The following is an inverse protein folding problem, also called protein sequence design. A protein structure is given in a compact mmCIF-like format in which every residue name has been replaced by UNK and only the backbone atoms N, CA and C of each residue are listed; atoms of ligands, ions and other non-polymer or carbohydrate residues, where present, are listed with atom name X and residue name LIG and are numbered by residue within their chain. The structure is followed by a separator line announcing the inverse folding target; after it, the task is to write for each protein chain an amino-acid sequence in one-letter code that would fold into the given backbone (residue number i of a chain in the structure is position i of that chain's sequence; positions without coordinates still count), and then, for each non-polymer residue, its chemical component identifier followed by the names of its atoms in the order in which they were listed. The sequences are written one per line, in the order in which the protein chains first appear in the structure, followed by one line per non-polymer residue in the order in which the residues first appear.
data_IF_399290062570
#
_entry.id   IF_399290062570
#
_cell.length_a   1.000
_cell.length_b   1.000
_cell.length_c   1.000
_cell.angle_alpha   90.00
_cell.angle_beta   90.00
_cell.angle_gamma   90.00
#
_symmetry.space_group_name_H-M   'P 1'
#
loop_
_entity.id
_entity.type
_entity.pdbx_description
1 polymer ?
#
# COMPACT_ATOMS: atom_id res chain seq x y z
N UNK A 1 2.86 42.62 15.44
CA UNK A 1 3.19 42.75 14.06
C UNK A 1 4.11 41.70 13.84
N UNK A 2 3.91 41.56 12.37
CA UNK A 2 4.83 40.07 11.51
C UNK A 2 6.44 40.84 10.93
N UNK A 3 5.92 41.63 10.55
CA UNK A 3 7.20 42.43 9.95
C UNK A 3 8.49 42.44 10.51
N UNK A 4 9.53 41.81 9.69
CA UNK A 4 11.09 41.92 10.06
C UNK A 4 11.52 40.57 10.74
N UNK A 5 10.26 39.60 11.07
CA UNK A 5 10.48 38.51 11.75
C UNK A 5 11.37 37.91 10.40
N UNK A 6 12.54 36.84 10.61
CA UNK A 6 12.94 36.22 9.65
C UNK A 6 12.54 34.81 9.24
N UNK A 7 12.19 35.01 8.05
CA UNK A 7 11.75 33.89 7.17
C UNK A 7 12.32 32.54 7.15
N UNK A 8 12.26 31.81 6.72
CA UNK A 8 12.38 30.50 6.70
C UNK A 8 12.99 30.24 5.53
N UNK A 9 14.08 29.67 5.29
CA UNK A 9 15.26 29.39 4.32
C UNK A 9 14.09 28.73 3.05
N UNK A 10 14.70 28.21 2.13
CA UNK A 10 13.63 27.37 1.28
C UNK A 10 14.33 25.94 1.87
N UNK A 11 15.93 26.34 1.80
CA UNK A 11 16.36 24.61 2.28
C UNK A 11 15.65 24.20 3.43
N UNK A 12 15.54 24.81 4.32
CA UNK A 12 14.76 24.44 5.34
C UNK A 12 13.22 23.83 5.61
N UNK A 13 12.95 24.81 5.23
CA UNK A 13 11.48 24.67 4.74
C UNK A 13 11.77 23.20 3.74
N UNK A 14 12.52 22.74 2.51
CA UNK A 14 12.22 21.50 1.69
C UNK A 14 12.50 20.24 2.84
N UNK A 15 13.84 20.50 3.80
CA UNK A 15 13.89 19.56 4.92
C UNK A 15 12.66 19.07 5.47
N UNK A 16 12.25 20.33 5.94
CA UNK A 16 10.92 20.36 7.26
C UNK A 16 9.59 19.15 6.48
N UNK A 17 9.69 19.60 5.01
CA UNK A 17 8.70 18.77 4.10
C UNK A 17 8.97 17.16 4.03
N UNK A 18 10.31 17.33 4.06
CA UNK A 18 10.72 16.01 3.72
C UNK A 18 10.44 14.98 4.78
N UNK A 19 10.74 15.51 5.99
CA UNK A 19 10.81 15.03 7.09
C UNK A 19 8.89 14.76 7.33
N UNK A 20 8.38 15.71 6.74
CA UNK A 20 6.94 15.15 7.16
C UNK A 20 6.39 14.27 6.23
N UNK A 21 6.85 14.07 5.39
CA UNK A 21 6.56 13.06 4.33
C UNK A 21 6.88 11.83 4.36
N UNK A 22 7.81 11.66 4.80
CA UNK A 22 8.35 10.39 5.54
C UNK A 22 7.50 9.47 6.29
N UNK A 23 7.45 10.66 7.49
CA UNK A 23 6.57 10.50 8.36
C UNK A 23 5.26 9.99 7.85
N UNK A 24 4.18 10.71 7.18
CA UNK A 24 3.16 10.24 6.72
C UNK A 24 3.21 9.29 6.22
N UNK A 25 4.27 8.40 5.00
CA UNK A 25 4.16 7.44 4.42
C UNK A 25 4.62 6.74 5.47
N UNK A 26 5.34 6.47 6.70
CA UNK A 26 5.72 5.46 7.49
C UNK A 26 4.42 5.23 7.83
N UNK A 27 3.48 6.26 8.41
CA UNK A 27 2.60 6.20 9.27
C UNK A 27 1.10 5.36 8.30
N UNK A 28 1.10 5.77 6.91
CA UNK A 28 0.12 5.09 5.73
C UNK A 28 0.26 3.61 5.58
N UNK A 29 1.49 3.07 6.04
CA UNK A 29 1.67 1.80 5.89
C UNK A 29 1.08 0.73 7.10
N UNK A 30 0.73 1.78 8.50
CA UNK A 30 0.02 0.80 9.48
C UNK A 30 -1.36 0.88 9.29
N UNK A 31 -2.02 1.04 8.55
CA UNK A 31 -3.70 0.82 7.62
C UNK A 31 -4.17 1.63 8.21
N UNK A 32 -5.98 1.01 8.94
CA UNK A 32 -6.88 2.42 8.67
C UNK A 32 -7.12 2.91 10.37
N UNK A 33 -6.94 1.41 11.26
CA UNK A 33 -6.85 1.53 12.49
C UNK A 33 -6.22 2.47 13.39
N UNK A 34 -4.61 3.02 13.34
CA UNK A 34 -4.19 4.16 13.87
C UNK A 34 -4.82 5.83 13.41
N UNK A 35 -5.62 5.31 12.14
CA UNK A 35 -6.61 6.75 11.60
C UNK A 35 -7.29 7.32 12.40
N UNK A 36 -8.60 6.04 12.88
CA UNK A 36 -9.34 6.10 13.54
C UNK A 36 -8.77 6.62 15.03
N UNK A 37 -7.81 6.01 15.57
CA UNK A 37 -7.59 6.25 16.72
C UNK A 37 -6.93 7.73 17.15
N UNK A 38 -5.88 8.01 15.91
CA UNK A 38 -5.59 9.35 15.73
C UNK A 38 -6.87 10.21 15.91
N UNK A 39 -7.78 10.06 15.29
CA UNK A 39 -8.76 11.02 14.52
C UNK A 39 -9.89 11.39 15.92
N UNK A 40 -9.83 10.33 16.71
CA UNK A 40 -10.40 10.06 18.27
C UNK A 40 -9.70 10.77 18.84
N UNK A 41 -8.46 10.58 18.83
CA UNK A 41 -7.44 11.67 19.89
C UNK A 41 -7.40 12.96 19.78
N UNK A 42 -7.47 13.71 18.90
CA UNK A 42 -7.49 14.90 18.02
C UNK A 42 -9.15 15.29 18.00
N UNK A 43 -10.56 14.98 18.24
CA UNK A 43 -11.50 15.18 18.40
C UNK A 43 -11.57 15.37 19.68
N UNK A 44 -10.92 14.27 20.61
CA UNK A 44 -11.05 14.73 22.33
C UNK A 44 -10.27 15.44 22.91
N UNK A 45 -9.00 15.86 22.03
CA UNK A 45 -7.94 16.98 22.70
C UNK A 45 -8.66 17.91 22.38
N UNK A 46 -9.38 18.25 21.14
CA UNK A 46 -9.94 19.49 20.41
C UNK A 46 -11.13 19.74 21.67
N UNK A 47 -12.31 18.91 21.76
CA UNK A 47 -13.20 18.68 22.99
C UNK A 47 -12.69 19.18 23.97
N UNK A 48 -11.68 18.77 24.36
CA UNK A 48 -10.97 18.90 25.84
C UNK A 48 -10.63 20.92 25.71
N UNK A 49 -9.64 21.16 24.78
CA UNK A 49 -9.40 22.38 24.57
C UNK A 49 -10.58 23.43 24.94
N UNK A 50 -11.61 23.50 24.15
CA UNK A 50 -12.90 23.90 24.04
C UNK A 50 -13.35 24.07 25.27
N UNK A 51 -13.65 22.92 25.95
CA UNK A 51 -14.05 22.34 27.46
C UNK A 51 -13.18 23.71 28.46
N UNK A 52 -12.14 23.47 28.15
CA UNK A 52 -11.24 24.11 29.04
C UNK A 52 -11.07 25.68 28.73
N UNK A 53 -11.10 26.25 27.50
CA UNK A 53 -11.37 27.74 27.18
C UNK A 53 -12.83 27.96 27.52
N UNK A 54 -13.90 27.47 27.86
CA UNK A 54 -15.28 28.14 28.65
C UNK A 54 -14.82 27.73 30.06
N UNK A 55 -13.35 27.60 31.24
CA UNK A 55 -13.19 27.57 32.09
C UNK A 55 -14.11 26.20 33.03
N UNK A 56 -14.46 25.12 32.23
CA UNK A 56 -15.40 23.96 32.91
C UNK A 56 -14.00 23.32 33.70
N UNK A 57 -12.81 23.33 32.84
CA UNK A 57 -11.76 22.24 33.36
C UNK A 57 -10.44 22.61 33.46
N UNK A 58 -9.59 22.25 34.45
CA UNK A 58 -8.29 22.68 34.70
C UNK A 58 -7.43 21.98 33.23
N UNK A 59 -7.02 23.04 32.53
CA UNK A 59 -5.84 22.58 31.58
C UNK A 59 -4.76 21.86 31.73
N UNK A 60 -4.62 20.84 32.83
CA UNK A 60 -3.70 20.03 32.91
C UNK A 60 -3.67 18.55 32.47
N UNK A 61 -2.76 18.64 31.18
CA UNK A 61 -2.53 17.40 30.27
C UNK A 61 -1.34 16.51 30.47
N UNK A 62 -2.19 15.77 31.52
CA UNK A 62 -0.84 14.49 31.88
C UNK A 62 -0.87 13.10 30.52
N UNK A 63 -0.56 12.47 31.02
CA UNK A 63 -0.21 11.20 30.06
C UNK A 63 -1.36 10.61 29.59
N UNK A 64 -2.86 10.61 30.56
CA UNK A 64 -3.90 10.49 30.08
C UNK A 64 -4.57 10.82 29.41
N UNK A 65 -3.57 12.12 28.31
CA UNK A 65 -4.45 12.87 27.54
C UNK A 65 -4.86 11.56 26.20
N UNK A 66 -3.79 10.45 26.05
CA UNK A 66 -3.91 9.60 25.09
C UNK A 66 -4.72 8.05 25.21
N UNK A 67 -5.12 7.89 26.40
CA UNK A 67 -6.34 6.71 26.62
C UNK A 67 -7.13 6.05 25.45
N UNK A 68 -7.78 7.46 24.76
CA UNK A 68 -8.61 7.13 23.67
C UNK A 68 -8.38 6.33 22.36
N UNK A 69 -7.22 7.29 22.40
CA UNK A 69 -6.14 6.62 21.11
C UNK A 69 -5.11 5.53 21.44
N UNK A 70 -5.06 5.07 23.03
CA UNK A 70 -4.62 3.59 22.70
C UNK A 70 -5.78 2.28 22.61
N UNK A 71 -7.00 2.81 23.18
CA UNK A 71 -8.00 2.12 23.74
C UNK A 71 -8.48 1.64 22.09
N UNK A 72 -8.04 2.46 21.12
CA UNK A 72 -8.74 2.07 19.87
C UNK A 72 -7.33 1.08 19.36
N UNK A 73 -6.26 1.80 19.23
CA UNK A 73 -4.79 0.88 19.19
C UNK A 73 -5.36 -0.66 19.15
N UNK A 74 -4.95 -0.64 20.30
CA UNK A 74 -5.43 -1.83 21.33
C UNK A 74 -6.63 -2.94 20.81
N UNK A 75 -7.73 -1.93 20.27
CA UNK A 75 -8.80 -2.63 20.07
C UNK A 75 -8.63 -3.44 18.25
N UNK A 76 -8.07 -2.45 17.39
CA UNK A 76 -7.48 -2.48 16.12
C UNK A 76 -6.47 -3.66 16.20
N UNK A 77 -5.50 -3.52 16.88
CA UNK A 77 -4.48 -4.75 16.72
C UNK A 77 -5.36 -6.62 17.28
N UNK A 78 -6.33 -6.10 18.58
CA UNK A 78 -6.82 -7.24 18.84
C UNK A 78 -7.57 -7.44 17.96
N UNK A 79 -8.63 -6.96 16.43
CA UNK A 79 -9.17 -7.52 15.86
C UNK A 79 -8.06 -8.14 14.61
N UNK A 80 -7.27 -7.63 14.22
CA UNK A 80 -6.00 -8.21 13.64
C UNK A 80 -5.69 -9.52 13.79
N UNK A 81 -5.72 -9.67 15.23
CA UNK A 81 -5.34 -11.15 15.82
C UNK A 81 -5.86 -12.05 15.69
N UNK A 82 -7.98 -11.77 16.08
CA UNK A 82 -8.43 -12.21 15.59
C UNK A 82 -8.74 -13.28 14.16
N UNK A 83 -8.78 -11.90 13.34
CA UNK A 83 -9.21 -12.52 11.97
C UNK A 83 -7.95 -13.49 11.31
N UNK A 84 -6.54 -13.54 11.87
CA UNK A 84 -5.50 -14.44 11.31
C UNK A 84 -5.27 -15.67 12.56
N UNK A 85 -6.46 -15.73 13.24
CA UNK A 85 -7.13 -16.65 14.17
C UNK A 85 -7.99 -17.79 13.36
N UNK A 86 -8.73 -17.13 12.59
CA UNK A 86 -10.01 -17.88 11.97
C UNK A 86 -9.93 -18.71 10.58
N UNK A 87 -8.98 -17.96 9.91
CA UNK A 87 -8.39 -18.42 8.58
C UNK A 87 -7.88 -20.22 8.49
N UNK A 88 -6.96 -20.25 9.45
CA UNK A 88 -6.75 -21.77 9.42
C UNK A 88 -8.38 -22.92 9.35
N UNK A 89 -8.90 -22.30 9.97
CA UNK A 89 -10.25 -23.58 10.31
C UNK A 89 -11.21 -22.69 9.05
N UNK A 90 -10.74 -22.16 8.53
CA UNK A 90 -11.79 -22.01 6.66
C UNK A 90 -11.23 -22.70 5.76
N UNK A 91 -9.79 -23.01 5.89
CA UNK A 91 -9.50 -23.48 4.97
C UNK A 91 -9.35 -25.08 5.12
N UNK A 92 -9.13 -25.41 6.39
CA UNK A 92 -9.24 -26.80 7.17
C UNK A 92 -11.05 -27.36 6.03
N UNK A 93 -11.48 -26.15 6.89
CA UNK A 93 -13.27 -26.68 6.00
C UNK A 93 -13.64 -26.69 4.36
N UNK A 94 -12.68 -25.97 3.82
CA UNK A 94 -12.90 -26.58 2.14
C UNK A 94 -12.26 -27.66 1.56
N UNK A 95 -11.07 -28.00 2.77
CA UNK A 95 -10.17 -29.34 1.67
C UNK A 95 -10.96 -30.19 2.59
N UNK A 96 -11.84 -30.08 3.43
CA UNK A 96 -12.75 -31.44 3.74
C UNK A 96 -13.83 -31.36 3.02
N UNK A 97 -14.45 -30.47 2.51
CA UNK A 97 -15.65 -30.70 1.46
C UNK A 97 -15.07 -30.72 0.09
N UNK A 98 -13.82 -30.95 -0.74
CA UNK A 98 -13.06 -31.26 -1.70
C UNK A 98 -12.89 -32.60 -2.05
N UNK A 99 -12.05 -32.86 -0.35
CA UNK A 99 -11.90 -34.64 -0.36
C UNK A 99 -13.42 -35.43 -0.92
N UNK A 100 -14.41 -34.62 -0.26
CA UNK A 100 -15.60 -35.85 -0.24
C UNK A 100 -16.74 -36.01 -1.62
N UNK A 101 -15.99 -35.71 -2.51
CA UNK A 101 -16.35 -36.15 -4.26
C UNK A 101 -15.95 -37.61 -4.24
N UNK A 102 -16.54 -38.48 -4.67
CA UNK A 102 -16.27 -40.02 -4.54
C UNK A 102 -16.39 -39.66 -6.69
N UNK A 103 -15.03 -40.34 -7.23
CA UNK A 103 -14.78 -41.05 -8.33
C UNK A 103 -14.00 -42.44 -8.29
N UNK A 104 -15.10 -43.35 -8.60
CA UNK A 104 -15.06 -44.91 -7.75
C UNK A 104 -14.48 -45.68 -9.13
N UNK A 105 -13.38 -46.11 -9.45
CA UNK A 105 -12.89 -47.48 -9.98
C UNK A 105 -11.75 -47.83 -9.94
N UNK A 106 -11.13 -48.64 -9.41
CA UNK A 106 -10.48 -49.79 -10.44
C UNK A 106 -10.12 -51.10 -8.95
N UNK A 107 -10.03 -52.25 -9.06
CA UNK A 107 -9.33 -53.11 -8.76
C UNK A 107 -9.96 -54.62 -9.32
N UNK A 108 -8.33 -54.96 -9.88
CA UNK A 108 -8.38 -56.21 -11.31
C UNK A 108 -8.32 -57.42 -9.82
N UNK A 109 -8.08 -58.26 -10.40
CA UNK A 109 -7.29 -60.40 -10.49
C UNK A 109 -7.88 -60.80 -10.89
N UNK A 110 -6.84 -61.35 -12.09
CA UNK A 110 -6.17 -62.94 -11.38
C UNK A 110 -7.21 -64.34 -12.04
N UNK A 111 -6.43 -65.22 -12.71
CA UNK A 111 -5.36 -65.96 -13.39
C UNK A 111 -5.74 -66.81 -13.91
N UNK A 112 -4.68 -67.66 -14.69
CA UNK A 112 -4.38 -68.92 -14.76
C UNK A 112 -5.04 -70.06 -16.28
N UNK A 113 -4.54 -70.69 -16.75
CA UNK A 113 -3.12 -71.84 -16.63
C UNK A 113 -2.79 -72.56 -17.61
N UNK A 114 -1.58 -73.07 -17.51
CA UNK A 114 -1.09 -74.43 -18.53
C UNK A 114 -1.33 -75.28 -19.64
N UNK A 115 -0.41 -75.82 -20.74
CA UNK A 115 0.58 -76.56 -20.64
C UNK A 115 0.81 -77.02 -22.02
N UNK A 116 2.31 -77.71 -22.08
CA UNK A 116 2.39 -78.65 -23.32
C UNK A 116 3.37 -78.07 -24.04
N UNK A 117 4.71 -78.58 -23.94
CA UNK A 117 6.04 -78.85 -25.11
C UNK A 117 5.94 -80.43 -25.38
N UNK A 118 6.20 -81.17 -26.59
CA UNK A 118 7.50 -81.11 -27.23
C UNK A 118 8.04 -81.67 -28.00
N UNK A 119 7.05 -81.23 -29.36
CA UNK A 119 7.33 -81.23 -30.59
C UNK A 119 7.53 -80.14 -31.32
N UNK A 120 7.51 -78.82 -30.61
CA UNK A 120 7.51 -77.40 -31.26
C UNK A 120 9.06 -77.47 -32.07
N UNK A 121 9.97 -77.54 -31.19
CA UNK A 121 11.48 -76.76 -30.95
C UNK A 121 12.33 -76.71 -32.29
N UNK A 122 12.15 -77.78 -33.26
CA UNK A 122 12.54 -77.52 -34.53
C UNK A 122 12.19 -76.83 -35.75
N UNK A 123 10.95 -77.04 -35.48
CA UNK A 123 9.60 -76.18 -36.44
C UNK A 123 9.54 -74.57 -35.92
N UNK A 124 9.93 -74.74 -34.13
CA UNK A 124 10.12 -72.94 -33.55
C UNK A 124 11.55 -72.46 -33.74
N UNK A 125 12.31 -73.13 -34.31
CA UNK A 125 13.37 -72.96 -34.42
C UNK A 125 13.40 -71.83 -35.96
N UNK A 126 12.50 -72.50 -36.78
CA UNK A 126 12.45 -72.03 -38.52
C UNK A 126 11.74 -70.53 -37.86
N UNK A 127 10.51 -71.06 -37.53
CA UNK A 127 9.17 -70.32 -37.31
C UNK A 127 10.11 -68.96 -36.57
N UNK A 128 10.98 -69.17 -35.46
CA UNK A 128 11.04 -68.00 -34.82
C UNK A 128 12.41 -67.07 -35.78
N UNK A 129 12.68 -67.84 -36.38
CA UNK A 129 13.98 -66.72 -37.36
C UNK A 129 13.02 -65.86 -38.35
N UNK A 130 12.00 -66.74 -38.80
CA UNK A 130 11.18 -65.65 -40.04
C UNK A 130 10.38 -64.72 -38.58
N UNK A 131 9.82 -65.47 -37.90
CA UNK A 131 9.37 -64.66 -37.04
C UNK A 131 10.18 -63.57 -36.04
N UNK A 132 11.27 -63.59 -35.89
CA UNK A 132 12.29 -62.60 -35.34
C UNK A 132 12.47 -61.39 -36.31
N UNK A 133 12.40 -61.70 -37.99
CA UNK A 133 12.56 -60.62 -38.85
C UNK A 133 11.64 -60.09 -38.95
N UNK A 134 10.40 -60.61 -38.51
CA UNK A 134 9.12 -60.11 -38.75
C UNK A 134 8.75 -59.27 -37.45
N UNK A 135 8.92 -59.66 -36.00
CA UNK A 135 8.91 -58.98 -35.35
C UNK A 135 9.77 -57.89 -35.08
N UNK A 136 11.22 -57.81 -35.54
CA UNK A 136 12.21 -56.63 -35.62
C UNK A 136 11.62 -55.90 -36.60
N UNK A 137 10.40 -56.37 -37.50
CA UNK A 137 9.77 -55.13 -38.23
C UNK A 137 8.79 -54.35 -37.12
N UNK A 138 8.00 -55.38 -36.88
CA UNK A 138 6.90 -55.06 -35.88
C UNK A 138 7.18 -54.21 -34.65
N UNK A 139 8.37 -54.87 -34.59
CA UNK A 139 8.98 -53.77 -33.08
C UNK A 139 9.47 -52.28 -33.65
N UNK A 140 10.20 -52.16 -34.75
CA UNK A 140 10.29 -50.57 -35.65
C UNK A 140 9.06 -50.08 -35.82
N UNK A 141 7.64 -50.45 -35.93
CA UNK A 141 6.59 -49.93 -36.32
C UNK A 141 6.15 -49.39 -34.95
N UNK A 142 5.77 -50.38 -33.79
CA UNK A 142 5.48 -50.02 -32.86
C UNK A 142 6.35 -49.30 -31.46
N UNK A 143 7.52 -48.69 -32.23
CA UNK A 143 8.50 -47.41 -31.45
C UNK A 143 7.82 -46.78 -32.93
N UNK A 144 7.91 -46.78 -33.72
CA UNK A 144 7.43 -44.95 -34.46
C UNK A 144 5.69 -44.49 -34.02
N UNK A 145 5.54 -45.47 -33.72
CA UNK A 145 4.33 -45.52 -33.37
C UNK A 145 3.99 -44.99 -31.69
N UNK A 146 5.20 -45.56 -30.57
CA UNK A 146 5.32 -45.56 -29.36
C UNK A 146 5.34 -43.53 -29.49
N UNK A 147 6.82 -43.57 -30.01
CA UNK A 147 7.32 -41.92 -30.47
C UNK A 147 6.11 -41.26 -31.08
N UNK A 148 5.57 -41.09 -31.70
CA UNK A 148 4.32 -40.39 -32.01
C UNK A 148 3.51 -40.06 -30.78
N UNK A 149 3.04 -41.59 -30.26
CA UNK A 149 2.40 -40.82 -29.14
C UNK A 149 2.79 -40.16 -28.18
N UNK A 150 4.58 -40.21 -27.50
CA UNK A 150 5.18 -39.28 -27.03
C UNK A 150 4.59 -38.07 -26.98
N UNK A 151 5.69 -38.09 -28.73
CA UNK A 151 4.87 -36.18 -29.24
C UNK A 151 3.99 -35.73 -28.88
N UNK A 152 2.62 -36.67 -29.45
CA UNK A 152 1.34 -36.29 -29.25
C UNK A 152 0.85 -35.73 -27.47
N UNK A 153 1.73 -36.25 -26.43
CA UNK A 153 1.66 -36.14 -25.22
C UNK A 153 2.53 -35.07 -25.24
N UNK A 154 3.14 -34.83 -25.36
CA UNK A 154 4.54 -33.51 -25.36
C UNK A 154 3.20 -32.19 -25.63
N UNK A 155 2.86 -32.51 -27.28
CA UNK A 155 1.86 -31.32 -27.78
C UNK A 155 1.05 -30.95 -26.88
N UNK A 156 0.20 -31.95 -26.35
CA UNK A 156 -0.71 -31.57 -25.58
C UNK A 156 -0.59 -30.66 -23.99
N UNK A 157 0.58 -31.51 -23.21
CA UNK A 157 0.98 -30.73 -22.18
C UNK A 157 1.74 -29.31 -22.81
N UNK A 158 2.23 -29.14 -24.13
CA UNK A 158 2.49 -27.52 -23.74
C UNK A 158 1.27 -26.48 -24.45
N UNK A 159 0.11 -27.57 -25.78
CA UNK A 159 -0.85 -26.40 -25.46
C UNK A 159 -1.46 -26.20 -24.39
N UNK A 160 -1.61 -27.17 -23.40
CA UNK A 160 -2.49 -26.59 -22.19
C UNK A 160 -1.55 -25.90 -21.41
N UNK A 161 0.07 -26.14 -21.00
CA UNK A 161 0.64 -24.58 -20.36
C UNK A 161 0.28 -23.14 -21.10
N UNK A 162 0.17 -23.30 -22.51
CA UNK A 162 -0.16 -22.07 -23.44
C UNK A 162 -1.42 -21.66 -23.23
N UNK A 163 -2.20 -22.66 -22.69
CA UNK A 163 -3.89 -22.30 -22.81
C UNK A 163 -3.45 -21.76 -21.51
N UNK A 164 -3.04 -22.02 -20.20
CA UNK A 164 -3.02 -21.68 -19.15
C UNK A 164 -2.27 -20.39 -18.99
N UNK A 165 -1.46 -20.02 -19.52
CA UNK A 165 -0.60 -18.58 -19.64
C UNK A 165 -1.65 -17.45 -20.29
N UNK A 166 -2.33 -18.05 -21.93
CA UNK A 166 -3.67 -17.06 -22.43
C UNK A 166 -4.42 -17.07 -21.31
N UNK A 167 -5.21 -17.94 -20.16
CA UNK A 167 -6.03 -17.26 -19.34
C UNK A 167 -5.68 -16.33 -18.36
N UNK A 168 -4.47 -16.62 -18.00
CA UNK A 168 -4.09 -15.78 -16.58
C UNK A 168 -3.61 -14.24 -17.60
N UNK A 169 -3.29 -14.34 -19.00
CA UNK A 169 -3.01 -12.70 -19.73
C UNK A 169 -4.54 -12.34 -19.80
N UNK A 170 -5.40 -12.95 -19.97
CA UNK A 170 -6.88 -12.43 -20.60
C UNK A 170 -7.39 -12.65 -18.78
N UNK A 171 -7.17 -12.80 -18.47
CA UNK A 171 -7.40 -12.08 -16.80
C UNK A 171 -7.46 -11.25 -15.94
N UNK A 172 -6.06 -10.97 -16.79
CA UNK A 172 -4.85 -9.34 -16.57
C UNK A 172 -5.23 -8.63 -17.25
N UNK A 173 -5.92 -8.90 -18.93
CA UNK A 173 -6.42 -7.78 -19.20
C UNK A 173 -8.05 -7.75 -19.28
N UNK A 174 -8.44 -8.33 -18.94
CA UNK A 174 -10.33 -8.62 -18.52
C UNK A 174 -10.11 -7.71 -17.06
N UNK A 175 -9.42 -7.31 -16.42
CA UNK A 175 -9.59 -6.22 -15.18
C UNK A 175 -9.86 -4.89 -15.90
N UNK A 176 -11.13 -4.76 -15.44
CA UNK A 176 -11.66 -3.64 -16.30
C UNK A 176 -10.99 -2.36 -15.90
N UNK A 177 -10.68 -1.49 -16.91
CA UNK A 177 -9.71 -0.16 -16.78
C UNK A 177 -10.60 0.69 -15.36
N UNK A 178 -11.83 0.30 -14.99
CA UNK A 178 -12.81 0.61 -14.00
C UNK A 178 -12.27 0.01 -12.50
N UNK A 179 -11.89 -1.11 -12.61
CA UNK A 179 -11.63 -1.72 -11.59
C UNK A 179 -9.52 -1.44 -11.31
N UNK A 180 -9.13 -1.61 -12.09
CA UNK A 180 -7.58 -0.48 -12.11
C UNK A 180 -7.67 0.36 -11.07
N UNK A 181 -8.72 1.63 -11.93
CA UNK A 181 -8.81 2.55 -11.60
C UNK A 181 -9.27 2.93 -10.11
N UNK A 182 -10.42 1.78 -9.86
CA UNK A 182 -10.87 1.80 -8.59
C UNK A 182 -9.44 0.91 -7.25
N UNK A 183 -8.85 0.84 -7.66
CA UNK A 183 -8.11 0.02 -7.07
C UNK A 183 -6.87 1.03 -6.47
N UNK A 184 -6.25 2.28 -7.92
CA UNK A 184 -5.68 3.27 -7.87
C UNK A 184 -6.39 4.15 -6.97
N UNK A 185 -7.43 4.43 -6.82
CA UNK A 185 -7.82 5.41 -5.89
C UNK A 185 -8.25 4.89 -4.62
N UNK A 186 -8.62 3.74 -4.21
CA UNK A 186 -8.15 2.78 -3.25
C UNK A 186 -6.93 3.45 -2.67
N UNK A 187 -5.61 3.20 -3.16
CA UNK A 187 -4.32 3.41 -3.03
C UNK A 187 -4.16 4.41 -2.40
N UNK A 188 -4.43 5.33 -3.81
CA UNK A 188 -4.35 6.96 -3.06
C UNK A 188 -5.05 8.00 -2.67
N UNK A 189 -6.26 7.66 -2.58
CA UNK A 189 -7.07 7.86 -1.40
C UNK A 189 -6.78 8.02 -0.17
N UNK A 190 -6.40 6.71 0.60
CA UNK A 190 -5.96 6.18 1.77
C UNK A 190 -4.78 7.20 2.09
N UNK A 191 -3.84 7.15 1.54
CA UNK A 191 -2.75 7.87 1.40
C UNK A 191 -2.72 9.86 0.99
N UNK A 192 -3.48 10.26 0.43
CA UNK A 192 -4.20 11.36 0.41
C UNK A 192 -5.04 12.04 1.77
N UNK A 193 -5.90 10.61 2.65
CA UNK A 193 -6.31 10.90 3.64
C UNK A 193 -5.66 11.18 4.46
N UNK A 194 -4.74 10.48 5.17
CA UNK A 194 -3.71 10.56 5.46
C UNK A 194 -2.81 11.67 5.67
N UNK A 195 -2.36 12.22 4.52
CA UNK A 195 -1.98 13.18 4.56
C UNK A 195 -2.48 14.57 4.67
N UNK A 196 -4.03 14.24 4.60
CA UNK A 196 -4.81 15.28 5.05
C UNK A 196 -4.95 15.03 6.39
N UNK A 197 -5.47 14.57 7.07
CA UNK A 197 -5.53 14.26 8.67
C UNK A 197 -4.07 14.93 9.06
N UNK A 198 -2.69 14.23 8.86
CA UNK A 198 -1.91 14.63 9.30
C UNK A 198 -1.11 16.65 9.28
N UNK A 199 -1.55 17.00 7.42
CA UNK A 199 -1.18 18.49 7.53
C UNK A 199 -2.31 19.37 7.75
N UNK A 200 -3.70 18.98 8.37
CA UNK A 200 -4.42 19.78 8.96
C UNK A 200 -4.42 19.57 10.44
N UNK A 201 -4.71 18.28 11.07
CA UNK A 201 -4.42 18.10 12.96
C UNK A 201 -3.22 18.92 12.91
N UNK A 202 -1.74 18.26 12.99
CA UNK A 202 -0.49 19.26 13.35
C UNK A 202 -0.77 20.59 13.41
N UNK A 203 -0.80 21.34 12.89
CA UNK A 203 -0.99 22.70 13.02
C UNK A 203 -1.82 23.55 13.55
N UNK A 204 -2.83 22.41 13.54
CA UNK A 204 -3.95 23.13 14.92
C UNK A 204 -3.35 22.46 16.53
N UNK A 205 -2.82 21.27 16.68
CA UNK A 205 -2.42 20.87 17.81
C UNK A 205 -1.41 21.59 18.74
N UNK A 206 -0.78 21.92 17.36
CA UNK A 206 0.39 22.58 17.74
C UNK A 206 0.45 24.16 16.63
N UNK A 207 0.52 24.90 17.13
CA UNK A 207 -0.06 26.21 16.29
C UNK A 207 1.21 26.37 15.67
N UNK A 208 0.30 26.64 14.25
CA UNK A 208 1.68 26.68 12.69
C UNK A 208 2.49 25.42 12.64
N UNK A 209 2.69 24.13 13.03
CA UNK A 209 3.65 23.45 13.47
C UNK A 209 3.33 22.09 13.25
N UNK A 210 3.71 21.28 11.82
CA UNK A 210 4.13 19.90 11.58
C UNK A 210 5.63 19.20 12.77
N UNK A 211 5.50 17.85 12.76
CA UNK A 211 6.68 17.52 13.26
C UNK A 211 8.16 17.76 12.42
N UNK A 212 7.90 18.02 11.40
CA UNK A 212 9.10 18.43 10.99
C UNK A 212 9.70 19.54 11.22
N UNK A 213 8.52 20.36 10.84
CA UNK A 213 8.85 21.95 11.03
C UNK A 213 9.01 22.10 12.51
N UNK A 214 8.79 21.83 13.63
CA UNK A 214 8.92 21.60 14.78
C UNK A 214 10.57 21.18 15.18
N UNK A 215 11.15 19.67 14.58
CA UNK A 215 11.75 19.43 14.41
C UNK A 215 13.11 20.77 14.01
N UNK A 216 12.67 21.74 13.32
CA UNK A 216 13.71 22.40 12.15
C UNK A 216 13.28 23.95 12.89
N UNK A 217 12.57 23.98 13.89
CA UNK A 217 11.87 25.50 14.89
C UNK A 217 11.58 26.30 13.38
N UNK A 218 10.45 26.18 13.13
CA UNK A 218 9.72 26.39 11.91
C UNK A 218 8.30 26.75 12.74
N UNK A 219 7.48 27.82 12.19
CA UNK A 219 6.33 27.79 12.27
C UNK A 219 5.48 28.53 11.48
N UNK A 220 4.61 28.62 10.93
CA UNK A 220 2.99 28.75 9.95
C UNK A 220 2.11 29.87 10.73
N UNK A 221 2.49 31.30 10.19
CA UNK A 221 1.54 32.28 10.83
C UNK A 221 1.23 32.89 10.13
N UNK A 222 -0.45 32.99 10.24
CA UNK A 222 -1.35 34.03 9.18
C UNK A 222 -0.58 35.07 8.83
N UNK A 223 -0.93 35.94 7.73
CA UNK A 223 -0.49 37.35 7.26
C UNK A 223 -0.91 38.05 7.94
N UNK A 224 -2.39 37.90 8.54
CA UNK A 224 -2.75 39.18 9.32
C UNK A 224 -2.42 38.93 11.14
N UNK A 225 -1.47 37.91 11.77
CA UNK A 225 -1.27 37.75 12.83
C UNK A 225 -2.33 37.65 13.84
N UNK A 226 -3.60 37.40 13.33
CA UNK A 226 -4.25 36.27 13.75
C UNK A 226 -3.86 35.00 14.21
N UNK A 227 -4.67 33.98 15.18
CA UNK A 227 -4.44 32.47 15.22
C UNK A 227 -4.55 31.75 14.09
N UNK A 228 -4.04 30.70 13.59
CA UNK A 228 -4.19 29.77 12.59
C UNK A 228 -5.77 29.01 12.69
N UNK A 229 -6.58 29.58 11.91
CA UNK A 229 -7.89 28.91 11.94
C UNK A 229 -7.94 27.64 10.95
N UNK A 230 -8.82 26.24 11.60
CA UNK A 230 -8.97 25.08 10.71
C UNK A 230 -9.05 25.11 9.04
N UNK A 231 -9.91 26.27 8.62
CA UNK A 231 -9.89 26.54 7.00
C UNK A 231 -8.71 26.75 6.68
N UNK A 232 -7.74 27.66 7.34
CA UNK A 232 -6.50 27.95 6.24
C UNK A 232 -5.81 26.83 6.51
N UNK A 233 -5.80 25.71 7.35
CA UNK A 233 -4.97 24.38 7.53
C UNK A 233 -6.04 23.70 6.62
N UNK A 234 -6.82 23.42 6.15
CA UNK A 234 -7.66 22.75 5.04
C UNK A 234 -6.93 23.62 3.68
N UNK A 235 -7.43 24.95 3.58
CA UNK A 235 -6.82 25.71 2.20
C UNK A 235 -4.95 25.27 1.74
N UNK A 236 -4.42 24.92 2.53
CA UNK A 236 -2.90 25.40 3.00
C UNK A 236 -2.28 24.01 2.18
N UNK A 237 -3.98 23.09 3.22
CA UNK A 237 -2.98 21.55 1.93
C UNK A 237 -3.68 21.25 0.76
N UNK A 238 -4.89 21.96 0.28
CA UNK A 238 -5.56 22.53 -1.17
C UNK A 238 -4.43 22.51 -1.90
N UNK A 239 -3.48 23.86 -1.56
CA UNK A 239 -2.21 24.75 -2.38
C UNK A 239 -1.23 23.33 -2.10
N UNK A 240 -1.00 22.36 -1.25
CA UNK A 240 0.04 21.17 -1.52
C UNK A 240 -0.15 20.45 -2.66
N UNK A 241 -1.28 20.14 -2.51
CA UNK A 241 -1.76 18.87 -3.77
C UNK A 241 -1.62 19.61 -4.99
N UNK A 242 -2.18 21.24 -5.54
CA UNK A 242 -1.67 21.96 -6.36
C UNK A 242 -0.53 22.22 -6.86
N UNK A 243 0.08 22.55 -5.57
CA UNK A 243 1.95 22.78 -6.22
C UNK A 243 2.58 21.24 -6.47
N UNK A 244 1.77 20.13 -5.92
CA UNK A 244 2.28 18.89 -6.41
C UNK A 244 1.49 18.16 -8.26
N UNK A 245 0.37 18.71 -8.34
CA UNK A 245 -0.30 18.58 -9.80
C UNK A 245 0.63 19.56 -10.87
N UNK A 246 0.78 20.93 -10.01
CA UNK A 246 1.61 21.42 -11.19
C UNK A 246 3.17 20.92 -11.13
N UNK A 247 3.59 19.64 -11.33
CA UNK A 247 5.02 19.23 -11.10
C UNK A 247 5.95 19.80 -10.26
N UNK A 248 5.65 20.19 -9.23
CA UNK A 248 6.14 21.03 -8.18
C UNK A 248 6.63 22.49 -8.38
N UNK A 249 6.15 23.01 -9.45
CA UNK A 249 6.19 24.16 -10.10
C UNK A 249 5.81 25.60 -8.72
N UNK A 250 4.91 25.08 -7.89
CA UNK A 250 3.80 25.91 -6.88
C UNK A 250 5.02 25.82 -5.88
N UNK A 251 6.22 24.64 -5.70
CA UNK A 251 6.67 24.98 -4.25
C UNK A 251 7.84 25.40 -4.99
N UNK A 252 8.76 25.74 -5.91
CA UNK A 252 10.18 26.32 -6.45
C UNK A 252 9.23 27.55 -6.64
N UNK A 253 8.56 28.17 -6.37
CA UNK A 253 8.13 29.51 -5.87
C UNK A 253 8.46 30.25 -4.77
N UNK A 254 8.94 29.20 -3.85
CA UNK A 254 9.68 29.93 -2.50
C UNK A 254 11.07 30.33 -2.95
N UNK A 255 11.42 30.25 -4.30
CA UNK A 255 12.65 30.52 -4.62
C UNK A 255 13.12 31.76 -4.91
N UNK A 256 11.96 32.53 -5.57
CA UNK A 256 12.29 33.90 -6.25
C UNK A 256 11.08 34.52 -5.32
N UNK A 257 9.55 34.23 -4.68
CA UNK A 257 8.80 34.88 -3.59
C UNK A 257 9.41 35.91 -2.61
N UNK A 258 9.48 37.20 -2.70
CA UNK A 258 9.89 38.43 -1.53
C UNK A 258 9.27 37.94 -0.25
N UNK A 259 8.28 37.42 -0.13
CA UNK A 259 8.32 36.43 0.80
C UNK A 259 8.31 34.73 1.58
N UNK A 260 8.88 34.58 0.61
CA UNK A 260 9.35 33.08 -0.08
C UNK A 260 8.31 31.99 0.06
N UNK A 261 6.62 32.72 -0.02
CA UNK A 261 5.33 32.18 -0.15
C UNK A 261 5.59 31.21 -1.67
N UNK A 262 5.02 29.59 -1.05
CA UNK A 262 4.86 28.65 -1.92
C UNK A 262 3.04 28.91 -2.26
N UNK A 263 2.74 27.49 -3.44
CA UNK A 263 1.29 27.98 -3.40
C UNK A 263 0.30 27.59 -2.57
N UNK A 264 1.01 26.62 -1.77
CA UNK A 264 0.56 26.44 -0.47
C UNK A 264 0.04 27.41 0.80
N UNK A 265 1.22 28.08 0.58
CA UNK A 265 0.86 29.29 1.46
C UNK A 265 0.47 30.63 1.10
N UNK A 266 0.29 30.82 -0.23
CA UNK A 266 -0.48 31.84 -0.59
C UNK A 266 -1.99 31.56 -0.84
N UNK A 267 -2.05 30.23 -1.12
CA UNK A 267 -3.19 29.81 -0.99
C UNK A 267 -4.18 29.82 0.46
N UNK A 268 -3.26 30.63 1.33
CA UNK A 268 -3.86 29.91 2.98
C UNK A 268 -3.62 31.83 3.72
N UNK A 269 -3.28 32.56 2.83
CA UNK A 269 -2.58 33.67 3.40
C UNK A 269 -1.84 33.21 4.36
N UNK A 270 -0.67 32.79 4.59
CA UNK A 270 0.01 32.26 5.57
C UNK A 270 1.94 32.23 5.18
N UNK A 271 2.85 32.52 5.98
CA UNK A 271 4.34 32.67 6.06
C UNK A 271 4.76 31.60 7.01
N UNK A 272 6.10 31.22 6.35
CA UNK A 272 6.49 30.81 7.21
C UNK A 272 7.91 30.90 8.01
N UNK A 273 7.66 31.34 9.51
CA UNK A 273 9.06 31.65 10.15
C UNK A 273 9.94 31.21 10.67
N UNK A 274 11.58 30.93 11.06
CA UNK A 274 12.09 30.42 11.92
C UNK A 274 11.82 31.38 13.30
N UNK A 275 12.01 29.89 14.09
CA UNK A 275 11.77 30.43 15.55
C UNK A 275 13.29 30.47 16.28
N UNK A 276 13.82 30.34 15.44
CA UNK A 276 15.29 29.80 16.10
C UNK A 276 16.07 30.35 15.87
N UNK A 277 15.95 31.80 14.46
CA UNK A 277 16.35 32.88 14.23
C UNK A 277 16.48 33.88 15.06
N UNK A 278 17.04 34.60 15.77
CA UNK A 278 16.18 35.35 16.88
C UNK A 278 16.69 37.17 15.94
N UNK A 279 17.24 37.09 15.19
CA UNK A 279 17.59 38.26 14.08
C UNK A 279 16.14 38.65 13.63
N UNK A 280 15.70 39.75 13.74
CA UNK A 280 14.61 40.44 13.21
C UNK A 280 15.40 41.61 12.01
N UNK A 281 14.69 41.13 10.89
CA UNK A 281 15.28 41.95 9.23
C UNK A 281 15.44 43.34 9.85
N UNK A 282 15.77 44.22 9.50
CA UNK A 282 16.05 45.77 9.32
C UNK A 282 14.95 45.97 8.42
N UNK A 283 13.71 46.99 8.58
CA UNK A 283 13.11 47.42 7.88
C UNK A 283 14.06 48.94 6.97
N UNK A 284 13.52 48.40 5.47
CA UNK A 284 14.43 49.40 4.54
C UNK A 284 14.13 51.19 5.27
N UNK A 285 12.54 51.21 6.30
CA UNK A 285 12.70 52.25 6.85
C UNK A 285 13.55 53.03 7.72
N UNK A 286 14.43 51.91 8.45
CA UNK A 286 15.02 51.94 9.44
C UNK A 286 16.48 52.06 8.88
N UNK A 287 17.00 51.89 7.70
CA UNK A 287 17.77 52.36 7.48
C UNK A 287 18.18 53.58 6.30
N UNK A 288 17.02 54.92 6.10
CA UNK A 288 17.01 55.77 5.47
C UNK A 288 17.15 56.75 6.16
N UNK A 289 16.64 56.51 8.01
CA UNK A 289 16.55 57.37 8.74
C UNK A 289 17.94 57.96 9.41
#
# INVERSE_FOLDING_TARGET
ALLGLPLASPWQRAKAMAVDVTLVTVLSNFGNTPLLAGFCWIAWRWHKHQRASRGELRADSGWLGWAPALCLVAFGLYSSTMEHIDEPTKQARREAVAAASPDRNDRSDDESDEAGAETKDLVKAAVAAAASAASAGELDLARLEHDRELQRKADRVRIKALQEEVRKLKDEAKRSPIEKLRHWWELVGLNLAWAFAYFVAFPLIWPGQTPGKKLMGLRIVELTGKPLKPMLCVRRYGGYAAGATTGGMGFLQILWDANRQGLHDKAAHTAVIDIRNPRRLRLTEDLTG
#
